data_IF_812781601653
#
_entry.id   IF_812781601653
#
_cell.length_a   1.000
_cell.length_b   1.000
_cell.length_c   1.000
_cell.angle_alpha   90.00
_cell.angle_beta   90.00
_cell.angle_gamma   90.00
#
_symmetry.space_group_name_H-M   'P 1'
#
loop_
_entity.id
_entity.type
_entity.pdbx_description
1 polymer ?
#
# COMPACT_ATOMS: atom_id res chain seq x y z
N UNK A 1 56.81 -28.58 3.03
CA UNK A 1 56.71 -27.63 1.24
C UNK A 1 55.28 -27.93 1.31
N UNK A 2 53.89 -27.29 1.42
CA UNK A 2 52.43 -27.81 1.80
C UNK A 2 52.06 -27.55 0.80
N UNK A 3 51.77 -29.01 0.43
CA UNK A 3 50.86 -29.45 -1.03
C UNK A 3 49.84 -28.45 -0.75
N UNK A 4 49.67 -27.24 -1.45
CA UNK A 4 48.18 -26.88 -1.96
C UNK A 4 46.96 -27.44 -1.87
N UNK A 5 46.49 -27.69 -0.75
CA UNK A 5 44.99 -28.60 -1.02
C UNK A 5 44.17 -27.50 -0.68
N UNK A 6 44.12 -27.56 -2.68
CA UNK A 6 43.02 -27.02 -3.55
C UNK A 6 41.68 -27.53 -2.54
N UNK A 7 41.08 -26.33 -2.12
CA UNK A 7 40.01 -26.60 -1.41
C UNK A 7 38.34 -25.66 -2.14
N UNK A 8 37.30 -26.29 -2.60
CA UNK A 8 36.57 -24.83 -3.24
C UNK A 8 35.74 -25.52 -2.17
N UNK A 9 34.54 -24.64 -2.60
CA UNK A 9 33.42 -24.26 -1.32
C UNK A 9 32.31 -24.36 -2.46
N UNK A 10 31.18 -25.47 -1.91
CA UNK A 10 29.52 -25.35 -2.61
C UNK A 10 28.85 -25.07 -1.72
N UNK A 11 27.91 -24.76 -2.34
CA UNK A 11 26.35 -24.80 -1.93
C UNK A 11 25.02 -26.00 -2.12
N UNK A 12 24.74 -26.41 -1.23
CA UNK A 12 23.44 -26.84 -1.62
C UNK A 12 22.18 -26.53 -1.15
N UNK A 13 21.24 -26.54 -2.15
CA UNK A 13 19.84 -26.30 -1.36
C UNK A 13 18.87 -27.45 -1.11
N UNK A 14 18.37 -27.34 -0.18
CA UNK A 14 17.27 -28.39 -0.26
C UNK A 14 15.77 -27.91 0.10
N UNK A 15 14.90 -28.58 0.38
CA UNK A 15 13.64 -28.20 0.51
C UNK A 15 13.30 -27.40 1.21
N UNK A 16 13.96 -27.53 2.63
CA UNK A 16 14.15 -26.56 3.38
C UNK A 16 14.89 -26.23 4.31
N UNK A 17 16.09 -26.36 3.88
CA UNK A 17 17.39 -25.51 3.99
C UNK A 17 18.58 -25.62 3.14
N UNK A 18 19.33 -24.67 3.45
CA UNK A 18 20.16 -23.89 2.59
C UNK A 18 21.63 -24.53 3.13
N UNK A 19 22.82 -25.04 2.61
CA UNK A 19 23.66 -25.82 3.61
C UNK A 19 25.06 -25.49 2.98
N UNK A 20 26.12 -25.21 3.13
CA UNK A 20 27.46 -24.77 2.85
C UNK A 20 28.45 -26.34 3.16
N UNK A 21 29.11 -26.05 2.13
CA UNK A 21 30.12 -27.07 2.25
C UNK A 21 31.50 -26.59 1.77
N UNK A 22 32.37 -27.13 2.43
CA UNK A 22 34.25 -27.55 1.96
C UNK A 22 34.66 -28.59 1.18
N UNK A 23 34.67 -28.46 -0.35
CA UNK A 23 35.04 -29.74 -0.74
C UNK A 23 36.78 -30.14 -0.84
N UNK A 24 37.52 -30.92 -0.61
CA UNK A 24 38.73 -30.86 -0.63
C UNK A 24 39.29 -32.34 -1.60
N UNK A 25 40.03 -32.56 -2.17
CA UNK A 25 40.76 -33.80 -2.94
C UNK A 25 41.69 -34.13 -2.10
N UNK A 26 41.96 -35.29 -1.53
CA UNK A 26 43.02 -36.16 -1.16
C UNK A 26 43.50 -36.89 -2.28
N UNK A 27 44.96 -36.67 -2.27
CA UNK A 27 45.79 -37.62 -3.37
C UNK A 27 45.95 -38.77 -2.28
N UNK A 28 45.89 -40.24 -2.58
CA UNK A 28 46.31 -41.37 -2.07
C UNK A 28 48.11 -41.17 -2.43
N UNK A 29 48.18 -41.48 -0.78
CA UNK A 29 50.03 -42.02 -0.73
C UNK A 29 50.31 -42.95 -1.73
N UNK A 30 49.94 -43.82 -1.93
CA UNK A 30 50.61 -45.33 -2.40
C UNK A 30 50.46 -44.93 -3.75
N UNK A 31 50.34 -44.20 -4.63
CA UNK A 31 50.08 -44.51 -6.33
C UNK A 31 48.48 -44.72 -6.46
N UNK A 32 47.76 -44.91 -5.74
CA UNK A 32 46.15 -44.95 -5.78
C UNK A 32 45.27 -44.17 -6.26
N UNK A 33 43.75 -44.13 -6.72
CA UNK A 33 43.06 -42.80 -7.06
C UNK A 33 42.64 -41.64 -5.72
N UNK A 34 42.66 -40.89 -5.99
CA UNK A 34 42.72 -40.23 -5.26
C UNK A 34 40.83 -39.82 -4.56
N UNK A 35 40.80 -39.01 -3.39
CA UNK A 35 39.49 -39.18 -2.66
C UNK A 35 38.68 -37.65 -2.76
N UNK A 36 37.67 -37.84 -2.79
CA UNK A 36 36.88 -36.13 -2.72
C UNK A 36 36.65 -36.27 -1.64
N UNK A 37 36.51 -35.19 -0.64
CA UNK A 37 36.23 -35.24 0.41
C UNK A 37 35.65 -33.81 0.52
N UNK A 38 34.17 -33.90 1.53
CA UNK A 38 33.06 -32.86 1.63
C UNK A 38 32.78 -32.85 3.01
N UNK A 39 33.14 -31.44 3.61
CA UNK A 39 33.07 -31.60 5.29
C UNK A 39 31.83 -30.43 5.30
N UNK A 40 30.84 -30.60 6.02
CA UNK A 40 29.75 -29.72 6.02
C UNK A 40 30.28 -28.51 7.16
N UNK A 41 29.53 -27.35 6.76
CA UNK A 41 29.88 -25.72 7.27
C UNK A 41 29.76 -25.52 8.36
N UNK A 42 27.97 -24.67 7.61
CA UNK A 42 26.73 -24.25 8.52
C UNK A 42 25.91 -24.41 7.47
N UNK A 43 24.25 -24.18 7.71
CA UNK A 43 23.48 -23.69 7.37
C UNK A 43 22.14 -23.14 7.96
N UNK A 44 21.00 -22.76 6.63
CA UNK A 44 20.15 -22.04 7.87
C UNK A 44 18.69 -22.35 6.55
N UNK A 45 17.78 -21.89 6.92
CA UNK A 45 16.45 -22.19 6.81
C UNK A 45 15.95 -21.73 5.42
N UNK A 46 15.44 -21.95 4.75
CA UNK A 46 15.22 -21.94 3.31
C UNK A 46 13.96 -20.76 3.38
N UNK A 47 13.27 -20.42 4.83
CA UNK A 47 12.77 -20.00 4.96
C UNK A 47 12.44 -18.22 5.30
N UNK A 48 14.03 -18.26 6.31
CA UNK A 48 14.65 -16.88 6.11
C UNK A 48 14.94 -15.96 4.98
N UNK A 49 14.26 -14.26 5.11
CA UNK A 49 14.20 -13.50 4.28
C UNK A 49 15.98 -13.02 4.67
N UNK A 50 16.46 -12.99 5.37
CA UNK A 50 17.69 -12.51 5.08
C UNK A 50 18.98 -13.38 5.79
N UNK A 51 19.93 -13.74 5.33
CA UNK A 51 21.08 -14.60 5.63
C UNK A 51 21.74 -14.28 7.25
N UNK A 52 21.34 -15.17 7.94
CA UNK A 52 22.23 -15.25 9.16
C UNK A 52 23.66 -14.65 9.06
N UNK A 53 23.97 -13.95 10.29
CA UNK A 53 25.41 -13.28 9.95
C UNK A 53 26.09 -14.62 10.17
N UNK A 54 26.21 -15.78 11.15
CA UNK A 54 26.88 -16.77 11.57
C UNK A 54 27.01 -17.65 10.06
N UNK A 55 26.23 -17.59 8.85
CA UNK A 55 26.14 -18.29 7.46
C UNK A 55 27.26 -17.54 6.81
N UNK A 56 27.14 -16.40 6.47
CA UNK A 56 28.20 -15.13 6.21
C UNK A 56 29.52 -15.02 6.48
N UNK A 57 29.27 -15.38 8.25
CA UNK A 57 31.05 -15.03 8.31
C UNK A 57 31.52 -16.80 7.85
N UNK A 58 30.48 -17.76 7.69
CA UNK A 58 31.59 -18.59 7.37
C UNK A 58 31.39 -19.13 5.48
N UNK A 59 31.00 -18.31 5.46
CA UNK A 59 30.84 -18.38 3.57
C UNK A 59 32.34 -17.52 3.24
N UNK A 60 31.97 -16.05 3.87
CA UNK A 60 33.62 -15.45 3.74
C UNK A 60 34.80 -16.01 4.05
N UNK A 61 34.97 -16.78 5.17
CA UNK A 61 36.12 -17.06 5.90
C UNK A 61 36.34 -18.76 4.91
N UNK A 62 35.20 -19.38 4.37
CA UNK A 62 35.67 -20.42 3.21
C UNK A 62 36.03 -20.37 1.65
N UNK A 63 35.43 -19.13 1.72
CA UNK A 63 36.01 -18.16 0.01
C UNK A 63 36.88 -17.24 0.35
N UNK A 64 37.90 -17.49 1.43
CA UNK A 64 38.80 -16.22 1.62
C UNK A 64 40.00 -16.86 0.28
N UNK A 65 40.21 -15.78 0.13
CA UNK A 65 41.19 -15.79 -1.18
C UNK A 65 40.76 -16.04 -3.00
N UNK A 66 39.35 -16.21 -2.69
CA UNK A 66 38.62 -16.38 -4.19
C UNK A 66 36.94 -15.55 -3.98
N UNK A 67 37.05 -13.84 -4.59
CA UNK A 67 36.13 -13.06 -4.25
C UNK A 67 34.84 -13.42 -5.13
N UNK A 68 35.60 -13.60 -6.47
CA UNK A 68 34.05 -13.95 -7.58
C UNK A 68 33.58 -15.24 -6.86
N UNK A 69 34.38 -16.37 -6.57
CA UNK A 69 33.69 -17.75 -5.74
C UNK A 69 32.35 -17.23 -4.61
N UNK A 70 32.51 -16.19 -3.79
CA UNK A 70 31.71 -15.83 -2.91
C UNK A 70 30.58 -14.85 -3.55
N UNK A 71 31.29 -14.44 -4.58
CA UNK A 71 29.78 -13.43 -5.22
C UNK A 71 29.01 -14.35 -5.85
N UNK A 72 29.56 -15.57 -6.69
CA UNK A 72 28.04 -16.71 -7.05
C UNK A 72 27.59 -16.87 -5.96
N UNK A 73 27.76 -17.56 -4.68
CA UNK A 73 27.48 -18.28 -3.89
C UNK A 73 26.50 -16.86 -3.32
N UNK A 74 26.49 -15.87 -2.78
CA UNK A 74 25.74 -14.45 -2.61
C UNK A 74 24.39 -14.52 -3.31
N UNK A 75 24.84 -14.32 -5.15
CA UNK A 75 23.83 -14.03 -5.60
C UNK A 75 23.07 -15.45 -6.30
N UNK A 76 23.31 -16.67 -5.93
CA UNK A 76 22.77 -17.79 -5.80
C UNK A 76 21.42 -17.90 -4.73
N UNK A 77 21.84 -17.67 -3.76
CA UNK A 77 21.57 -17.28 -2.11
C UNK A 77 20.10 -15.96 -2.41
N UNK A 78 20.41 -14.95 -2.91
CA UNK A 78 19.53 -13.97 -3.74
C UNK A 78 18.67 -14.49 -3.80
N UNK A 79 18.58 -14.99 -4.96
CA UNK A 79 17.65 -15.39 -6.35
C UNK A 79 16.88 -16.60 -5.95
N UNK A 80 17.83 -17.66 -5.27
CA UNK A 80 16.53 -19.20 -5.20
C UNK A 80 16.16 -19.32 -4.42
N UNK A 81 16.12 -18.16 -2.71
CA UNK A 81 15.75 -18.83 -1.75
C UNK A 81 15.56 -17.38 -0.91
N UNK A 82 16.38 -15.84 -1.13
CA UNK A 82 15.84 -14.74 -0.46
C UNK A 82 14.21 -14.29 -0.92
N UNK A 83 14.64 -13.93 -2.06
CA UNK A 83 13.77 -13.39 -3.09
C UNK A 83 12.14 -14.07 -3.21
N UNK A 84 12.04 -15.58 -3.41
CA UNK A 84 10.69 -16.71 -2.71
C UNK A 84 10.78 -16.00 -1.41
N UNK A 85 11.55 -16.54 -0.69
CA UNK A 85 11.14 -16.12 1.06
C UNK A 85 10.44 -15.18 1.32
N UNK A 86 11.36 -14.51 0.80
CA UNK A 86 10.04 -12.72 0.92
C UNK A 86 9.28 -12.69 0.38
N UNK A 87 9.03 -13.02 -0.91
CA UNK A 87 7.90 -12.87 -1.66
C UNK A 87 6.48 -13.85 -0.81
N UNK A 88 6.94 -15.02 -0.56
CA UNK A 88 5.93 -16.11 0.56
C UNK A 88 5.75 -15.32 1.70
N UNK A 89 6.43 -14.39 2.25
CA UNK A 89 6.60 -13.92 3.52
C UNK A 89 5.38 -12.73 3.67
N UNK A 90 5.77 -11.98 2.01
CA UNK A 90 4.82 -10.80 2.24
C UNK A 90 3.36 -11.44 1.74
N UNK A 91 3.36 -12.56 1.07
CA UNK A 91 1.89 -12.99 0.43
C UNK A 91 1.41 -13.77 2.05
N UNK A 92 2.01 -14.19 2.84
CA UNK A 92 1.24 -14.58 3.89
C UNK A 92 1.10 -13.68 5.27
N UNK A 93 1.65 -12.42 5.14
CA UNK A 93 1.00 -11.67 6.12
C UNK A 93 0.24 -10.62 4.93
N UNK A 94 -0.14 -10.81 4.01
CA UNK A 94 -1.42 -10.12 3.54
C UNK A 94 -2.66 -10.92 3.72
N UNK A 95 -2.41 -12.20 3.94
CA UNK A 95 -3.35 -13.22 3.78
C UNK A 95 -3.77 -13.14 5.16
N UNK A 96 -2.97 -13.23 5.95
CA UNK A 96 -2.72 -12.82 7.22
C UNK A 96 -4.11 -11.62 7.52
N UNK A 97 -3.23 -10.70 6.90
CA UNK A 97 -4.50 -9.15 7.52
C UNK A 97 -5.87 -9.38 6.92
N UNK A 98 -5.15 -10.35 5.51
CA UNK A 98 -6.81 -10.21 5.11
C UNK A 98 -7.86 -10.70 5.67
N UNK A 99 -7.54 -11.80 6.42
CA UNK A 99 -8.33 -12.85 7.30
C UNK A 99 -8.76 -12.15 8.73
N UNK A 100 -7.63 -11.11 9.20
CA UNK A 100 -7.76 -10.26 10.03
C UNK A 100 -9.09 -9.30 10.28
N UNK A 101 -8.66 -8.53 8.60
CA UNK A 101 -9.57 -7.34 8.43
C UNK A 101 -11.45 -8.29 7.89
N UNK A 102 -11.34 -9.59 7.72
CA UNK A 102 -12.95 -10.05 7.30
C UNK A 102 -13.18 -10.83 8.70
N UNK A 103 -12.49 -11.26 9.71
CA UNK A 103 -12.65 -11.33 10.87
C UNK A 103 -13.38 -10.17 11.85
N UNK A 104 -12.06 -9.08 11.98
CA UNK A 104 -13.48 -7.80 12.53
C UNK A 104 -14.55 -6.73 11.74
N UNK A 105 -14.60 -7.23 10.47
CA UNK A 105 -15.88 -6.82 9.93
C UNK A 105 -17.06 -7.82 10.26
N UNK A 106 -16.59 -9.02 10.11
CA UNK A 106 -17.67 -10.07 10.75
C UNK A 106 -18.23 -9.95 12.40
N UNK A 107 -17.35 -9.44 12.93
CA UNK A 107 -17.83 -8.86 14.45
C UNK A 107 -18.18 -7.81 14.51
N UNK A 108 -17.68 -6.94 14.01
CA UNK A 108 -18.72 -5.81 13.91
C UNK A 108 -20.04 -5.50 13.49
N UNK A 109 -20.25 -6.39 12.37
CA UNK A 109 -22.01 -6.85 11.90
C UNK A 109 -22.45 -7.74 12.78
N UNK A 110 -22.29 -8.18 13.70
CA UNK A 110 -22.66 -9.15 14.56
C UNK A 110 -23.20 -8.32 15.76
N UNK A 111 -22.29 -7.61 16.34
CA UNK A 111 -22.39 -6.47 17.14
C UNK A 111 -23.46 -5.28 16.98
N UNK A 112 -23.87 -5.02 15.71
CA UNK A 112 -24.49 -4.39 15.11
C UNK A 112 -26.09 -5.21 15.44
N UNK A 113 -25.96 -6.38 14.55
CA UNK A 113 -27.52 -6.69 14.40
C UNK A 113 -27.80 -7.34 16.14
N UNK A 114 -26.71 -7.48 17.04
CA UNK A 114 -27.51 -7.87 18.09
C UNK A 114 -27.86 -6.19 18.53
N UNK A 115 -27.51 -5.51 18.94
CA UNK A 115 -27.67 -4.16 19.42
C UNK A 115 -29.24 -3.78 18.47
N UNK A 116 -29.40 -3.97 17.47
CA UNK A 116 -30.63 -3.60 16.49
C UNK A 116 -31.43 -4.98 16.83
N UNK A 117 -31.21 -5.75 17.68
CA UNK A 117 -32.65 -7.14 18.28
C UNK A 117 -32.94 -5.99 19.88
N UNK A 118 -31.77 -5.40 20.38
CA UNK A 118 -32.51 -5.29 21.53
C UNK A 118 -34.04 -4.69 22.02
N UNK A 119 -34.25 -5.14 23.26
CA UNK A 119 -35.75 -4.17 23.18
C UNK A 119 -35.80 -3.23 23.40
N UNK A 120 -37.10 -2.43 23.20
CA UNK A 120 -37.06 -0.72 23.55
C UNK A 120 -35.59 0.13 23.16
N UNK A 121 -35.27 -0.71 21.47
CA UNK A 121 -34.15 -0.48 20.18
C UNK A 121 -34.44 0.78 20.81
N UNK A 122 -36.08 1.69 20.30
CA UNK A 122 -35.96 3.19 19.54
C UNK A 122 -35.99 4.24 20.91
N UNK A 123 -35.98 3.91 22.18
CA UNK A 123 -35.90 4.38 23.17
C UNK A 123 -34.48 4.66 23.81
N UNK A 124 -33.83 3.57 23.62
CA UNK A 124 -32.46 3.37 23.86
C UNK A 124 -31.35 4.62 23.31
N UNK A 125 -31.88 4.21 21.63
CA UNK A 125 -31.64 4.64 20.88
C UNK A 125 -31.23 6.46 20.50
N UNK A 126 -32.86 7.17 21.40
CA UNK A 126 -33.07 7.72 21.83
C UNK A 126 -31.94 9.12 22.30
N UNK A 127 -31.45 7.91 23.02
CA UNK A 127 -30.30 8.75 24.05
C UNK A 127 -28.69 9.55 23.32
N UNK A 128 -28.50 10.53 23.70
CA UNK A 128 -27.50 11.65 22.93
C UNK A 128 -25.98 10.84 22.82
N UNK A 129 -25.56 10.21 23.87
CA UNK A 129 -24.25 9.50 23.97
C UNK A 129 -24.48 8.59 22.78
N UNK A 130 -25.45 7.56 22.89
CA UNK A 130 -25.92 6.50 22.00
C UNK A 130 -25.41 6.87 20.79
N UNK A 131 -26.59 7.93 20.60
CA UNK A 131 -26.33 8.72 18.78
C UNK A 131 -25.06 8.86 18.32
N UNK A 132 -24.25 9.58 19.26
CA UNK A 132 -22.50 10.15 19.16
C UNK A 132 -21.95 8.60 18.78
N UNK A 133 -22.21 7.62 19.71
CA UNK A 133 -20.94 6.43 19.22
C UNK A 133 -21.48 5.92 17.94
N UNK A 134 -22.94 6.09 17.73
CA UNK A 134 -22.96 5.59 16.75
C UNK A 134 -22.89 5.99 14.89
N UNK A 135 -22.50 7.25 15.27
CA UNK A 135 -22.30 8.20 14.17
C UNK A 135 -20.51 7.85 14.22
N UNK A 136 -20.03 7.83 15.35
CA UNK A 136 -18.51 7.14 15.16
C UNK A 136 -18.38 5.94 14.03
N UNK A 137 -19.10 5.55 14.63
CA UNK A 137 -18.92 3.86 14.19
C UNK A 137 -19.33 4.08 12.31
N UNK A 138 -20.42 4.62 12.06
CA UNK A 138 -20.98 5.09 10.64
C UNK A 138 -19.88 5.77 9.95
N UNK A 139 -19.18 6.39 11.01
CA UNK A 139 -17.56 7.31 10.17
C UNK A 139 -16.24 6.75 9.83
N UNK A 140 -16.60 5.54 10.94
CA UNK A 140 -15.41 4.49 10.91
C UNK A 140 -15.47 3.99 9.59
N UNK A 141 -16.83 3.42 9.28
CA UNK A 141 -17.13 2.44 8.18
C UNK A 141 -17.01 3.27 7.00
N UNK A 142 -17.30 4.28 6.93
CA UNK A 142 -17.42 5.20 5.69
C UNK A 142 -15.93 5.36 5.50
N UNK A 143 -14.80 5.59 6.32
CA UNK A 143 -13.37 5.59 5.93
C UNK A 143 -12.47 4.27 5.45
N UNK A 144 -13.12 3.04 5.60
CA UNK A 144 -12.69 1.94 5.11
C UNK A 144 -13.04 1.66 3.77
N UNK A 145 -14.23 1.97 3.29
CA UNK A 145 -14.79 2.39 1.83
C UNK A 145 -13.44 2.65 1.01
N UNK A 146 -13.01 1.30 0.00
CA UNK A 146 -12.01 2.07 -0.81
C UNK A 146 -13.17 1.42 -1.94
N UNK A 147 -13.12 2.35 -3.17
CA UNK A 147 -13.50 2.15 -3.93
C UNK A 147 -12.04 0.86 -4.82
N UNK A 148 -12.85 0.05 -5.35
CA UNK A 148 -11.88 -1.31 -6.01
C UNK A 148 -11.98 -0.44 -8.06
N UNK A 149 -10.60 0.89 -7.17
CA UNK A 149 -10.25 1.10 -8.51
C UNK A 149 -9.57 0.00 -8.99
N UNK A 150 -10.04 -0.69 -9.88
CA UNK A 150 -9.52 -1.94 -10.76
C UNK A 150 -7.67 -2.28 -10.68
N UNK A 151 -7.23 -3.01 -10.18
CA UNK A 151 -6.09 -3.48 -9.48
C UNK A 151 -5.12 -2.94 -10.38
N UNK A 152 -4.59 -1.93 -11.13
CA UNK A 152 -3.43 -1.56 -11.53
C UNK A 152 -2.39 -1.79 -10.50
N UNK A 153 -1.55 -3.34 -10.54
CA UNK A 153 -0.73 -3.81 -10.03
C UNK A 153 0.53 -2.34 -9.83
N UNK A 154 0.33 -2.45 -8.26
CA UNK A 154 1.68 -1.76 -7.29
C UNK A 154 2.20 -2.61 -7.32
N UNK A 155 3.17 -3.05 -8.62
CA UNK A 155 4.14 -3.70 -8.10
C UNK A 155 5.11 -2.56 -8.39
N UNK A 156 5.51 -1.93 -7.19
CA UNK A 156 6.51 -0.62 -7.28
C UNK A 156 6.24 0.01 -5.48
N UNK A 157 6.41 -0.47 -4.47
CA UNK A 157 6.56 0.34 -2.87
C UNK A 157 7.86 0.28 -2.56
N UNK A 158 8.52 0.98 -3.16
CA UNK A 158 10.33 1.27 -2.26
C UNK A 158 10.24 2.92 -2.45
N UNK A 159 9.99 3.56 -1.42
CA UNK A 159 10.43 4.71 -1.59
C UNK A 159 9.73 5.66 -0.18
N UNK A 160 10.07 6.28 0.63
CA UNK A 160 10.07 6.97 1.40
C UNK A 160 9.90 8.41 1.08
N UNK A 161 9.56 9.06 1.76
CA UNK A 161 9.27 10.86 2.15
C UNK A 161 8.27 11.57 1.11
N UNK A 162 7.71 12.83 2.71
CA UNK A 162 7.60 14.03 2.32
C UNK A 162 5.95 13.90 1.87
N UNK A 163 5.02 14.66 2.22
CA UNK A 163 3.48 14.95 1.74
C UNK A 163 3.98 16.14 1.01
N UNK A 164 4.29 15.61 -0.62
CA UNK A 164 4.44 16.38 -2.16
C UNK A 164 3.28 17.51 -2.05
N UNK A 165 3.37 18.37 -2.39
CA UNK A 165 2.09 19.39 -2.51
C UNK A 165 1.56 18.98 -3.87
N UNK A 166 1.68 17.91 -4.68
CA UNK A 166 1.20 17.00 -5.24
C UNK A 166 0.08 16.28 -4.98
N UNK A 167 0.59 15.38 -4.38
CA UNK A 167 -0.25 14.66 -2.97
C UNK A 167 -1.42 15.54 -2.66
N UNK A 168 -1.05 16.97 -1.66
CA UNK A 168 -2.03 17.45 -1.19
C UNK A 168 -3.15 18.41 -2.14
N UNK A 169 -2.87 18.56 -3.24
CA UNK A 169 -3.37 19.01 -4.40
C UNK A 169 -4.59 17.50 -5.17
N UNK A 170 -3.67 16.61 -5.24
CA UNK A 170 -4.58 15.31 -5.94
C UNK A 170 -5.56 15.19 -4.26
N UNK A 171 -5.11 14.86 -3.41
CA UNK A 171 -6.50 14.72 -2.23
C UNK A 171 -7.58 15.99 -1.96
N UNK A 172 -7.39 17.09 -2.39
CA UNK A 172 -8.30 17.76 -2.57
C UNK A 172 -9.15 17.88 -3.38
N UNK A 173 -8.58 17.42 -4.58
CA UNK A 173 -9.09 17.74 -5.88
C UNK A 173 -10.04 16.04 -5.90
N UNK A 174 -9.52 15.00 -5.56
CA UNK A 174 -10.36 13.68 -4.57
C UNK A 174 -11.60 14.22 -4.40
N UNK A 175 -11.39 15.18 -2.77
CA UNK A 175 -12.37 15.64 -1.95
C UNK A 175 -13.69 16.39 -2.87
N UNK A 176 -13.02 17.30 -3.70
CA UNK A 176 -14.09 17.85 -4.43
C UNK A 176 -14.95 16.73 -5.68
N UNK A 177 -14.44 16.33 -6.17
CA UNK A 177 -15.10 14.85 -6.70
C UNK A 177 -16.19 14.49 -6.27
N UNK A 178 -15.78 13.73 -4.68
CA UNK A 178 -16.70 13.26 -3.79
C UNK A 178 -17.99 13.99 -3.86
N UNK A 179 -17.53 15.21 -3.43
CA UNK A 179 -18.43 16.45 -3.08
C UNK A 179 -19.53 16.86 -4.34
N UNK A 180 -19.16 16.58 -5.59
CA UNK A 180 -19.62 16.79 -6.71
C UNK A 180 -20.46 15.49 -7.10
N UNK A 181 -20.08 14.66 -6.57
CA UNK A 181 -20.83 12.81 -6.68
C UNK A 181 -22.05 12.92 -5.82
N UNK A 182 -21.71 13.44 -4.89
CA UNK A 182 -22.50 13.62 -3.40
C UNK A 182 -23.70 14.65 -3.93
N UNK A 183 -23.66 15.55 -4.52
CA UNK A 183 -24.65 16.65 -5.05
C UNK A 183 -25.44 16.05 -6.03
N UNK A 184 -24.81 15.37 -6.67
CA UNK A 184 -25.42 15.00 -7.97
C UNK A 184 -26.65 13.88 -7.40
N UNK A 185 -25.60 12.69 -6.53
CA UNK A 185 -26.73 11.96 -5.92
C UNK A 185 -27.92 12.48 -4.92
N UNK A 186 -27.95 13.58 -4.39
CA UNK A 186 -29.25 14.16 -3.70
C UNK A 186 -30.20 14.89 -4.93
N UNK A 187 -30.13 14.79 -6.05
CA UNK A 187 -30.73 15.36 -6.91
C UNK A 187 -32.09 14.92 -7.46
N UNK A 188 -33.33 14.99 -6.66
CA UNK A 188 -34.28 14.35 -6.59
C UNK A 188 -35.36 13.68 -7.80
N UNK A 189 -34.39 13.70 -8.73
CA UNK A 189 -34.87 13.59 -10.32
C UNK A 189 -33.69 12.62 -11.51
N UNK A 190 -34.43 11.41 -11.97
CA UNK A 190 -33.64 10.45 -12.35
C UNK A 190 -32.70 11.23 -13.82
N UNK A 191 -33.22 12.08 -14.20
CA UNK A 191 -32.54 13.30 -15.05
C UNK A 191 -31.28 13.95 -14.48
N UNK A 192 -30.75 14.33 -12.84
CA UNK A 192 -30.02 14.28 -12.54
C UNK A 192 -30.02 16.30 -12.12
N UNK A 193 -31.00 17.12 -12.26
CA UNK A 193 -31.42 18.04 -12.04
C UNK A 193 -32.64 18.26 -10.90
N UNK A 194 -32.70 19.41 -10.24
CA UNK A 194 -34.04 19.92 -9.60
C UNK A 194 -34.80 20.24 -10.24
N UNK A 195 -36.50 19.96 -10.23
CA UNK A 195 -37.29 20.81 -11.04
C UNK A 195 -37.06 22.03 -11.61
N UNK A 196 -37.70 22.02 -12.62
CA UNK A 196 -37.70 23.80 -13.40
C UNK A 196 -37.52 24.84 -12.50
N UNK A 197 -38.90 24.81 -11.40
CA UNK A 197 -39.62 26.02 -10.88
C UNK A 197 -39.21 25.22 -9.42
N UNK A 198 -38.02 24.25 -8.87
CA UNK A 198 -37.64 24.31 -7.78
C UNK A 198 -36.52 25.83 -7.02
N UNK A 199 -37.37 26.55 -6.21
CA UNK A 199 -37.01 27.72 -5.19
C UNK A 199 -35.79 27.32 -4.69
N UNK A 200 -34.63 27.32 -4.80
CA UNK A 200 -33.55 27.13 -4.06
C UNK A 200 -33.28 28.34 -3.22
N UNK A 201 -32.90 28.37 -1.82
CA UNK A 201 -32.45 29.80 -0.91
C UNK A 201 -31.19 30.25 -1.56
N UNK A 202 -31.47 31.70 -1.38
CA UNK A 202 -30.70 32.54 -1.89
C UNK A 202 -29.07 32.50 -2.13
N UNK A 203 -28.95 32.02 -0.27
CA UNK A 203 -27.84 31.41 -0.01
C UNK A 203 -27.09 30.18 -0.32
N UNK A 204 -27.75 29.36 -0.81
CA UNK A 204 -27.60 28.15 -1.82
C UNK A 204 -26.93 28.50 -3.16
N UNK A 205 -27.80 29.44 -3.99
CA UNK A 205 -27.92 30.30 -5.14
C UNK A 205 -25.68 30.92 -5.02
N UNK A 206 -26.36 31.62 -4.71
CA UNK A 206 -24.83 32.52 -4.16
C UNK A 206 -23.54 31.35 -3.77
N UNK A 207 -23.77 30.25 -2.66
CA UNK A 207 -22.82 29.47 -2.56
C UNK A 207 -22.01 28.50 -4.56
N UNK A 208 -23.28 28.06 -5.00
CA UNK A 208 -22.81 27.73 -6.66
C UNK A 208 -22.27 28.78 -7.33
N UNK A 209 -22.78 29.78 -7.31
CA UNK A 209 -22.36 30.68 -7.91
C UNK A 209 -20.65 31.22 -7.64
N UNK A 210 -20.16 31.20 -6.11
CA UNK A 210 -18.85 31.37 -5.76
C UNK A 210 -18.41 29.93 -6.25
N UNK A 211 -18.72 28.54 -5.92
CA UNK A 211 -18.29 27.60 -6.37
C UNK A 211 -17.39 27.86 -7.69
N UNK A 212 -18.48 27.89 -8.66
CA UNK A 212 -18.33 28.09 -9.82
C UNK A 212 -16.96 28.90 -10.54
N UNK A 213 -17.13 29.92 -9.91
CA UNK A 213 -15.63 30.71 -9.71
C UNK A 213 -14.19 30.26 -9.34
N UNK A 214 -14.44 29.96 -8.35
CA UNK A 214 -13.42 29.18 -7.52
C UNK A 214 -12.70 27.65 -8.44
N UNK A 215 -13.76 26.84 -8.93
CA UNK A 215 -13.42 25.98 -9.55
C UNK A 215 -12.32 26.17 -11.21
N UNK A 216 -12.94 27.91 -11.50
CA UNK A 216 -12.24 27.74 -12.53
C UNK A 216 -10.94 28.91 -12.59
N UNK A 217 -11.04 29.14 -11.62
CA UNK A 217 -9.66 29.79 -11.12
C UNK A 217 -8.84 28.79 -10.28
N UNK A 218 -9.46 27.42 -9.69
CA UNK A 218 -8.23 26.26 -9.59
C UNK A 218 -7.70 25.70 -11.02
N UNK A 219 -9.03 25.65 -11.99
CA UNK A 219 -8.98 24.85 -13.28
C UNK A 219 -7.51 26.17 -13.96
N UNK A 220 -7.62 27.30 -13.77
CA UNK A 220 -6.33 28.07 -14.71
C UNK A 220 -5.28 28.07 -13.81
N UNK A 221 -5.09 28.04 -12.98
CA UNK A 221 -3.96 27.87 -11.82
C UNK A 221 -3.17 26.33 -12.61
N UNK A 222 -3.57 25.21 -12.23
CA UNK A 222 -3.50 24.00 -12.56
C UNK A 222 -2.62 23.84 -14.19
N UNK A 223 -4.03 23.97 -15.00
CA UNK A 223 -3.67 23.74 -16.14
C UNK A 223 -2.99 24.59 -17.11
N UNK A 224 -2.12 26.05 -16.58
CA UNK A 224 -2.03 26.87 -16.91
C UNK A 224 -2.94 27.59 -18.63
N UNK A 225 -3.89 26.66 -18.67
CA UNK A 225 -4.73 27.24 -20.07
C UNK A 225 -6.20 27.89 -19.96
N UNK A 226 -6.55 29.03 -20.40
CA UNK A 226 -7.69 29.54 -20.08
C UNK A 226 -8.90 29.24 -20.86
N UNK A 227 -8.95 27.70 -21.16
CA UNK A 227 -9.94 27.48 -22.53
C UNK A 227 -11.31 26.35 -21.96
N UNK A 228 -11.75 27.15 -20.59
CA UNK A 228 -13.16 27.04 -20.52
C UNK A 228 -13.62 28.44 -20.67
N UNK A 229 -14.46 28.70 -21.68
CA UNK A 229 -15.44 29.41 -22.16
C UNK A 229 -16.21 30.48 -21.17
N UNK A 230 -15.29 31.93 -21.32
CA UNK A 230 -15.74 32.24 -19.84
C UNK A 230 -16.79 33.58 -20.93
N UNK A 231 -18.09 34.10 -19.82
CA UNK A 231 -19.20 35.07 -20.71
C UNK A 231 -18.43 36.28 -20.67
N UNK A 232 -19.18 37.11 -21.44
CA UNK A 232 -17.94 38.81 -21.44
C UNK A 232 -18.23 39.36 -20.98
N UNK A 233 -19.12 39.28 -19.52
CA UNK A 233 -19.10 40.46 -18.15
C UNK A 233 -18.58 39.27 -16.99
N UNK A 234 -17.45 38.43 -17.46
CA UNK A 234 -16.92 37.33 -16.29
C UNK A 234 -16.58 38.54 -15.40
N UNK A 235 -15.95 39.01 -15.09
CA UNK A 235 -15.05 40.18 -14.31
C UNK A 235 -15.92 40.71 -13.61
N UNK A 236 -17.40 41.79 -14.24
CA UNK A 236 -17.67 42.43 -13.56
C UNK A 236 -18.78 41.34 -12.62
N UNK A 237 -19.31 39.99 -13.56
CA UNK A 237 -19.81 38.89 -12.43
C UNK A 237 -19.35 38.13 -11.09
N UNK A 238 -17.86 38.07 -11.35
CA UNK A 238 -17.22 37.80 -10.54
C UNK A 238 -16.98 38.47 -9.01
N UNK A 239 -16.67 39.77 -9.61
CA UNK A 239 -17.07 41.04 -8.53
C UNK A 239 -18.00 41.54 -7.69
N UNK A 240 -19.39 41.18 -8.51
CA UNK A 240 -20.50 41.24 -7.64
C UNK A 240 -20.94 40.08 -6.84
N UNK A 241 -20.25 38.75 -7.53
CA UNK A 241 -20.73 37.32 -6.37
C UNK A 241 -19.33 36.94 -5.25
N UNK A 242 -17.85 37.59 -5.58
CA UNK A 242 -16.76 37.15 -4.55
C UNK A 242 -16.55 38.50 -3.77
N UNK A 243 -16.75 39.65 -4.65
CA UNK A 243 -16.66 41.20 -3.93
C UNK A 243 -17.64 41.59 -2.68
N UNK A 244 -18.29 40.39 -2.29
CA UNK A 244 -18.66 40.09 -1.16
C UNK A 244 -18.33 39.46 0.58
N UNK A 245 -17.34 38.83 -0.01
CA UNK A 245 -15.98 38.58 0.79
C UNK A 245 -15.19 39.44 1.19
N UNK A 246 -14.91 40.47 1.09
CA UNK A 246 -13.89 41.70 1.24
C UNK A 246 -14.63 43.03 1.99
N UNK A 247 -15.62 42.21 2.63
CA UNK A 247 -15.87 43.50 4.00
C UNK A 247 -16.44 42.66 5.66
#
# INVERSE_FOLDING_TARGET
>A
MDASIGFSVSLKLNKTSVMLYRNGYRKATDGGHGASTQTYLCSFSRECTDIPPEFEEKLRQATAGNPKRYATIMEKIRTDVLEPARKKAQEQQFKAQEERVKGSLSFALQQIESAASCGNRDAILANEEIQQALRRVERGAKNLLVEPKALQVAADAQGQDAPSPEREVIGLLETINQACTRLKAIMPFDGGFFARNHQFDKATVELVQQMWFRVQHAHDALTMHKQLHRPKNWTRMQKEVMGLLDR
#
